data_IF_001876892227
#
_entry.id   IF_001876892227
#
_cell.length_a   1.000
_cell.length_b   1.000
_cell.length_c   1.000
_cell.angle_alpha   90.00
_cell.angle_beta   90.00
_cell.angle_gamma   90.00
#
_symmetry.space_group_name_H-M   'P 1'
#
loop_
_entity.id
_entity.type
_entity.pdbx_description
1 polymer ?
#
# COMPACT_ATOMS: atom_id res chain seq x y z
N UNK A 1 -10.78 -0.36 26.29
CA UNK A 1 -9.94 -1.10 25.71
C UNK A 1 -10.20 -1.27 24.30
N UNK A 2 -11.51 -1.96 24.37
CA UNK A 2 -11.55 -2.57 23.45
C UNK A 2 -11.93 -2.15 21.90
N UNK A 3 -12.34 -0.90 21.74
CA UNK A 3 -12.34 -0.07 20.43
C UNK A 3 -11.17 0.20 20.13
N UNK A 4 -9.73 0.37 20.87
CA UNK A 4 -8.17 0.39 20.27
C UNK A 4 -7.83 -1.01 19.45
N UNK A 5 -8.30 -1.96 20.18
CA UNK A 5 -8.03 -3.08 18.95
C UNK A 5 -8.60 -3.30 18.24
N UNK A 6 -10.20 -3.30 17.99
CA UNK A 6 -10.28 -3.24 16.69
C UNK A 6 -10.18 -2.63 15.54
N UNK A 7 -9.82 -0.99 15.70
CA UNK A 7 -9.18 -0.03 14.73
C UNK A 7 -7.43 -0.93 14.56
N UNK A 8 -6.87 -0.98 15.31
CA UNK A 8 -5.82 -1.56 15.08
C UNK A 8 -5.66 -2.89 14.25
N UNK A 9 -6.58 -3.77 14.03
CA UNK A 9 -7.26 -4.81 12.90
C UNK A 9 -7.63 -4.58 11.98
N UNK A 10 -8.52 -3.39 11.67
CA UNK A 10 -8.92 -2.54 10.73
C UNK A 10 -7.65 -1.83 9.84
N UNK A 11 -7.28 -1.43 10.56
CA UNK A 11 -6.08 -1.13 9.96
C UNK A 11 -4.82 -2.05 9.55
N UNK A 12 -4.68 -2.92 10.34
CA UNK A 12 -3.84 -4.39 9.43
C UNK A 12 -4.27 -5.16 8.45
N UNK A 13 -5.73 -5.21 8.63
CA UNK A 13 -6.42 -5.68 7.07
C UNK A 13 -6.12 -4.68 6.38
N UNK A 14 -6.28 -3.17 5.91
CA UNK A 14 -6.12 -2.11 5.21
C UNK A 14 -4.50 -2.47 4.57
N UNK A 15 -3.51 -2.08 5.91
CA UNK A 15 -2.28 -2.60 5.12
C UNK A 15 -1.96 -3.99 4.36
N UNK A 16 -2.54 -5.09 4.78
CA UNK A 16 -1.95 -6.48 4.20
C UNK A 16 -3.02 -5.96 2.42
N UNK A 17 -4.45 -5.51 2.30
CA UNK A 17 -4.76 -5.32 1.11
C UNK A 17 -4.17 -4.71 0.15
N UNK A 18 -3.65 -2.81 0.27
CA UNK A 18 -3.07 -2.42 0.14
C UNK A 18 -1.27 -2.56 -0.45
N UNK A 19 -0.70 -3.61 0.22
CA UNK A 19 0.45 -4.29 -0.15
C UNK A 19 0.22 -5.42 -1.13
N UNK A 20 -0.63 -6.23 -1.44
CA UNK A 20 -1.34 -7.05 -1.88
C UNK A 20 -1.83 -6.32 -3.06
N UNK A 21 -2.14 -5.30 -3.25
CA UNK A 21 -2.28 -4.39 -4.90
C UNK A 21 -1.17 -3.83 -4.99
N UNK A 22 -0.40 -3.45 -4.27
CA UNK A 22 0.57 -2.93 -4.91
C UNK A 22 1.65 -3.79 -5.25
N UNK A 23 1.76 -5.17 -4.31
CA UNK A 23 2.36 -6.59 -5.20
C UNK A 23 2.21 -6.75 -6.58
N UNK A 24 0.83 -6.80 -6.84
CA UNK A 24 0.05 -7.15 -8.76
C UNK A 24 0.40 -5.60 -9.53
N UNK A 25 0.61 -4.51 -8.86
CA UNK A 25 0.72 -3.62 -10.15
C UNK A 25 2.49 -3.44 -10.09
N UNK A 26 3.35 -3.83 -9.09
CA UNK A 26 4.89 -4.47 -9.37
C UNK A 26 4.67 -5.12 -10.39
N UNK A 27 4.36 -6.48 -9.56
CA UNK A 27 4.11 -7.73 -10.98
C UNK A 27 3.88 -7.21 -12.32
N UNK A 28 2.71 -6.56 -12.89
CA UNK A 28 2.38 -5.59 -13.86
C UNK A 28 3.47 -5.25 -14.67
N UNK A 29 3.83 -3.77 -13.56
CA UNK A 29 5.20 -3.35 -14.30
C UNK A 29 6.33 -4.15 -14.49
N UNK A 30 6.76 -4.70 -13.71
CA UNK A 30 7.81 -5.88 -14.75
C UNK A 30 8.06 -6.85 -15.55
N UNK A 31 6.27 -7.32 -16.17
CA UNK A 31 5.86 -7.83 -17.27
C UNK A 31 5.74 -6.84 -18.46
N UNK A 32 5.41 -5.86 -18.14
CA UNK A 32 5.08 -4.29 -19.54
C UNK A 32 6.54 -4.35 -19.97
N UNK A 33 6.96 -4.84 -20.99
CA UNK A 33 7.65 -4.24 -22.07
C UNK A 33 7.55 -2.83 -22.60
N UNK A 34 8.31 -1.47 -23.20
CA UNK A 34 7.71 -0.65 -23.35
C UNK A 34 7.28 -0.24 -24.79
N UNK A 35 6.14 -1.32 -25.36
CA UNK A 35 5.60 -0.96 -26.47
C UNK A 35 4.20 -1.64 -26.06
N UNK A 36 3.67 -2.00 -24.76
CA UNK A 36 2.40 -2.32 -24.53
C UNK A 36 1.69 -0.69 -23.45
N UNK A 37 1.99 -0.17 -23.22
CA UNK A 37 2.05 1.23 -22.20
C UNK A 37 2.94 2.20 -23.07
N UNK A 38 1.86 3.09 -22.96
CA UNK A 38 2.44 4.66 -23.47
C UNK A 38 3.50 5.41 -21.92
N UNK A 39 4.49 5.63 -22.93
CA UNK A 39 5.53 6.70 -21.48
C UNK A 39 4.36 7.47 -20.02
N UNK A 40 3.35 8.07 -20.76
CA UNK A 40 2.41 8.94 -19.53
C UNK A 40 1.88 7.39 -18.81
N UNK A 41 1.45 6.38 -19.22
CA UNK A 41 0.30 5.37 -18.91
C UNK A 41 1.25 4.79 -18.03
N UNK A 42 2.74 4.57 -18.02
CA UNK A 42 3.76 4.02 -17.28
C UNK A 42 4.15 4.96 -15.91
N UNK A 43 4.25 5.88 -16.59
CA UNK A 43 4.72 7.16 -15.67
C UNK A 43 3.49 6.91 -14.33
N UNK A 44 2.70 7.42 -14.71
CA UNK A 44 1.37 7.07 -14.20
C UNK A 44 0.79 5.58 -12.80
N UNK A 45 1.57 5.08 -13.35
CA UNK A 45 1.50 3.57 -12.68
C UNK A 45 2.27 3.25 -12.09
N UNK A 46 3.83 4.03 -11.75
CA UNK A 46 5.05 4.39 -11.48
C UNK A 46 4.52 5.18 -9.89
N UNK A 47 3.90 6.08 -10.55
CA UNK A 47 3.54 7.23 -9.37
C UNK A 47 2.53 6.56 -8.22
N UNK A 48 1.45 5.61 -8.85
CA UNK A 48 0.50 5.33 -7.88
C UNK A 48 1.38 4.36 -7.24
N UNK A 49 1.99 3.43 -7.87
CA UNK A 49 2.87 2.28 -6.57
C UNK A 49 3.61 3.09 -5.56
N UNK A 50 4.38 4.16 -6.11
CA UNK A 50 4.94 5.01 -5.18
C UNK A 50 4.01 5.76 -3.96
N UNK A 51 2.89 5.90 -4.58
CA UNK A 51 1.61 6.87 -3.28
C UNK A 51 1.29 5.62 -2.19
N UNK A 52 1.07 4.24 -3.13
CA UNK A 52 1.08 3.02 -1.91
C UNK A 52 1.62 2.81 -1.26
N UNK A 53 2.95 2.77 -1.76
CA UNK A 53 4.32 2.64 -0.60
C UNK A 53 3.77 3.86 0.68
N UNK A 54 4.12 5.04 0.35
CA UNK A 54 3.99 5.92 1.31
C UNK A 54 2.74 5.67 2.27
N UNK A 55 1.46 5.48 1.66
CA UNK A 55 0.61 4.92 2.34
C UNK A 55 0.77 3.91 3.30
N UNK A 56 1.05 2.88 2.74
CA UNK A 56 1.50 1.48 3.57
C UNK A 56 2.63 1.71 4.64
N UNK A 57 3.62 2.87 4.80
CA UNK A 57 4.24 3.60 5.97
C UNK A 57 3.91 3.53 6.92
N UNK A 58 2.72 5.20 6.38
CA UNK A 58 2.31 5.87 7.60
C UNK A 58 1.09 5.00 7.90
N UNK A 59 0.00 3.81 7.39
CA UNK A 59 -0.48 2.87 8.22
C UNK A 59 0.34 1.75 9.12
N UNK A 60 1.87 1.90 8.98
CA UNK A 60 2.63 1.19 9.63
C UNK A 60 2.81 1.47 11.04
N UNK A 61 2.96 3.15 10.98
CA UNK A 61 3.28 3.73 11.85
C UNK A 61 1.91 4.13 12.63
N UNK A 62 1.15 4.29 12.10
CA UNK A 62 -0.10 4.58 13.21
C UNK A 62 -0.53 3.14 13.85
N UNK A 63 -0.60 2.05 13.13
CA UNK A 63 -0.57 0.78 14.36
C UNK A 63 0.42 0.68 15.43
N UNK A 64 1.78 1.13 15.11
CA UNK A 64 2.31 0.86 15.88
C UNK A 64 1.93 2.66 17.15
N UNK A 65 1.91 3.36 17.21
CA UNK A 65 1.66 4.41 17.53
C UNK A 65 0.37 3.88 18.79
N UNK A 66 -0.47 3.34 17.98
CA UNK A 66 -1.55 2.99 18.23
C UNK A 66 -1.59 1.22 19.51
N UNK A 67 -0.59 0.65 19.13
CA UNK A 67 0.31 -0.04 20.01
C UNK A 67 0.72 -0.34 21.08
N UNK A 68 1.48 1.26 21.42
CA UNK A 68 2.39 1.58 21.84
C UNK A 68 1.51 2.63 22.98
N UNK A 69 0.74 3.00 22.24
CA UNK A 69 -0.20 4.00 23.53
C UNK A 69 -1.37 2.49 24.42
N UNK A 70 -1.07 1.97 24.30
CA UNK A 70 -2.00 0.75 24.90
C UNK A 70 -1.49 0.16 25.94
#
# INVERSE_FOLDING_TARGET
MERVKNVIKKLEKELNKLNAKRGKLSKFLSKQNKKTLSVNQRALLIEQKQAMGKYAKALKLRIKDLKEAK
#
